data_IF_982879710615
#
_entry.id   IF_982879710615
#
_cell.length_a   1.000
_cell.length_b   1.000
_cell.length_c   1.000
_cell.angle_alpha   90.00
_cell.angle_beta   90.00
_cell.angle_gamma   90.00
#
_symmetry.space_group_name_H-M   'P 1'
#
loop_
_entity.id
_entity.type
_entity.pdbx_description
1 polymer ?
#
# COMPACT_ATOMS: atom_id res chain seq x y z
N UNK A 1 -7.38 -5.82 -3.71
CA UNK A 1 -7.22 -7.17 -3.93
C UNK A 1 -8.24 -7.66 -2.74
N UNK A 2 -9.23 -9.08 -2.65
CA UNK A 2 -9.95 -9.61 -1.75
C UNK A 2 -8.90 -10.42 -1.20
N UNK A 3 -7.90 -10.66 -1.69
CA UNK A 3 -7.15 -11.87 -1.62
C UNK A 3 -5.81 -11.26 -0.22
N UNK A 4 -6.02 -10.12 0.40
CA UNK A 4 -5.96 -9.93 1.54
C UNK A 4 -6.79 -10.15 3.07
N UNK A 5 -7.58 -10.14 2.29
CA UNK A 5 -8.93 -10.36 3.69
C UNK A 5 -9.01 -12.09 3.79
N UNK A 6 -7.99 -12.67 3.18
CA UNK A 6 -8.45 -14.14 2.93
C UNK A 6 -7.36 -15.03 3.74
N UNK A 7 -5.89 -13.76 4.79
CA UNK A 7 -5.57 -14.48 5.31
C UNK A 7 -5.67 -14.90 6.80
N UNK A 8 -5.45 -15.50 7.70
CA UNK A 8 -5.55 -15.86 9.04
C UNK A 8 -5.90 -14.93 10.05
N UNK A 9 -6.77 -14.63 11.09
CA UNK A 9 -6.49 -13.11 11.55
C UNK A 9 -5.11 -12.84 12.37
N UNK A 10 -4.36 -13.85 12.69
CA UNK A 10 -2.84 -13.66 13.26
C UNK A 10 -2.06 -12.91 12.23
N UNK A 11 -2.41 -12.92 10.99
CA UNK A 11 -1.59 -12.51 10.12
C UNK A 11 -1.80 -10.87 9.82
N UNK A 12 -2.87 -9.93 10.04
CA UNK A 12 -3.72 -8.70 10.63
C UNK A 12 -2.53 -8.05 11.03
N UNK A 13 -1.99 -8.31 12.12
CA UNK A 13 -0.83 -7.17 12.67
C UNK A 13 0.23 -6.96 11.66
N UNK A 14 0.99 -8.09 10.92
CA UNK A 14 1.70 -8.42 10.02
C UNK A 14 1.66 -7.67 8.59
N UNK A 15 0.34 -7.61 8.61
CA UNK A 15 0.02 -7.10 6.76
C UNK A 15 -0.28 -5.82 7.09
N UNK A 16 -0.90 -5.16 8.46
CA UNK A 16 -1.09 -3.78 8.59
C UNK A 16 0.55 -3.32 8.98
N UNK A 17 1.66 -4.09 9.07
CA UNK A 17 2.59 -3.47 9.43
C UNK A 17 3.77 -3.21 8.01
N UNK A 18 2.61 -3.75 7.23
CA UNK A 18 3.71 -4.20 5.76
C UNK A 18 3.27 -3.12 5.03
N UNK A 19 2.73 -1.76 4.71
CA UNK A 19 3.23 -1.01 3.65
C UNK A 19 4.37 0.43 4.32
N UNK A 20 4.68 0.29 5.82
CA UNK A 20 5.98 0.57 6.26
C UNK A 20 7.44 0.33 6.04
N UNK A 21 7.04 -0.99 4.87
CA UNK A 21 8.03 -1.20 4.49
C UNK A 21 8.17 -0.95 2.61
N UNK A 22 7.47 -0.22 2.31
CA UNK A 22 7.43 0.59 0.95
C UNK A 22 7.80 2.00 1.20
N UNK A 23 8.78 2.32 0.40
CA UNK A 23 9.09 3.87 0.32
C UNK A 23 8.13 5.20 0.11
N UNK A 24 7.12 4.32 -0.60
CA UNK A 24 5.74 5.01 -0.20
C UNK A 24 4.99 4.99 0.29
N UNK A 25 5.01 4.68 1.77
CA UNK A 25 4.58 4.05 3.32
C UNK A 25 3.40 3.76 2.75
N UNK A 26 2.71 3.04 1.57
CA UNK A 26 1.70 3.08 1.19
C UNK A 26 1.54 1.30 -0.15
N UNK A 27 0.63 1.05 -0.13
CA UNK A 27 0.24 -0.36 -1.41
C UNK A 27 0.26 -0.02 -2.05
N UNK A 28 0.40 0.13 -3.35
CA UNK A 28 -0.27 0.31 -4.60
C UNK A 28 -1.46 -0.14 -5.02
N UNK A 29 -2.66 0.44 -5.25
CA UNK A 29 -4.02 -0.43 -5.86
C UNK A 29 -3.56 -0.53 -7.69
N UNK A 30 -4.76 -1.20 -7.73
CA UNK A 30 -5.13 -1.60 -9.16
C UNK A 30 -5.30 -0.77 -10.12
N UNK A 31 -5.43 0.03 -9.81
CA UNK A 31 -5.89 1.94 -10.82
C UNK A 31 -3.95 2.18 -11.18
N UNK A 32 -3.69 2.43 -10.36
CA UNK A 32 -1.90 2.92 -10.82
C UNK A 32 -0.98 1.33 -11.31
N UNK A 33 -1.41 0.39 -10.93
CA UNK A 33 -0.91 -0.62 -12.06
C UNK A 33 -1.60 -0.50 -13.65
N UNK A 34 -2.89 -0.49 -13.85
CA UNK A 34 -3.88 0.21 -14.66
C UNK A 34 -3.32 1.06 -15.66
N UNK A 35 -2.94 1.82 -14.85
CA UNK A 35 -2.82 3.41 -15.66
C UNK A 35 -1.51 3.09 -16.14
N UNK A 36 -0.42 2.81 -15.83
CA UNK A 36 0.70 1.94 -16.26
C UNK A 36 0.74 1.59 -17.73
N UNK A 37 0.31 0.59 -17.73
CA UNK A 37 -0.54 -0.57 -18.60
C UNK A 37 -1.18 0.52 -19.56
N UNK A 38 -2.03 1.31 -19.40
CA UNK A 38 -2.67 2.10 -20.21
C UNK A 38 -2.08 3.05 -21.05
N UNK A 39 -0.50 3.80 -20.21
CA UNK A 39 0.21 4.35 -20.82
C UNK A 39 0.65 3.82 -22.22
N UNK A 40 1.49 2.21 -21.74
CA UNK A 40 1.72 1.69 -22.36
C UNK A 40 1.00 1.17 -23.46
N UNK A 41 0.01 0.61 -23.74
CA UNK A 41 -0.82 0.98 -25.01
C UNK A 41 -1.20 2.30 -25.68
N UNK A 42 -1.06 3.22 -25.39
CA UNK A 42 -1.42 4.16 -25.74
C UNK A 42 -0.02 4.94 -27.11
N UNK A 43 -0.76 5.94 -28.02
CA UNK A 43 0.62 5.65 -29.09
C UNK A 43 1.77 6.80 -28.46
N UNK A 44 1.60 7.08 -27.04
CA UNK A 44 2.87 8.09 -26.29
C UNK A 44 3.56 6.93 -25.97
N UNK A 45 3.57 5.62 -26.25
CA UNK A 45 4.71 4.50 -26.08
C UNK A 45 5.09 4.00 -27.12
N UNK A 46 4.52 4.79 -28.50
CA UNK A 46 5.08 4.05 -29.47
C UNK A 46 7.27 3.85 -29.58
N UNK A 47 7.54 4.26 -29.08
CA UNK A 47 9.07 3.68 -29.44
C UNK A 47 9.57 2.63 -27.96
N UNK A 48 8.87 2.72 -26.64
CA UNK A 48 9.02 1.68 -26.03
C UNK A 48 8.46 0.41 -26.44
N UNK A 49 9.57 -0.51 -26.21
CA UNK A 49 9.95 -1.83 -26.05
C UNK A 49 10.80 -2.36 -25.71
N UNK A 50 10.95 -3.49 -25.09
CA UNK A 50 11.89 -4.59 -24.64
C UNK A 50 12.25 -4.17 -23.06
N UNK A 51 11.49 -3.72 -22.51
CA UNK A 51 11.80 -2.65 -21.10
C UNK A 51 11.01 -3.53 -19.72
N UNK A 52 11.42 -3.02 -19.22
CA UNK A 52 10.68 -3.44 -17.80
C UNK A 52 10.37 -2.30 -16.62
N UNK A 53 8.80 -1.62 -16.99
CA UNK A 53 8.43 -0.79 -16.24
C UNK A 53 7.95 -1.08 -14.25
N UNK A 54 8.53 -0.65 -13.43
CA UNK A 54 8.25 -1.00 -11.74
C UNK A 54 7.11 -0.24 -11.66
N UNK A 55 6.03 -0.91 -11.41
CA UNK A 55 4.88 -0.20 -10.57
C UNK A 55 4.71 -0.99 -8.77
N UNK A 56 5.77 -0.59 -7.90
CA UNK A 56 6.19 -1.55 -6.82
C UNK A 56 6.46 -0.42 -5.49
N UNK A 57 6.06 0.89 -5.52
CA UNK A 57 6.66 2.10 -4.52
C UNK A 57 7.88 1.56 -4.67
N UNK A 58 8.89 1.27 -5.06
CA UNK A 58 10.11 1.46 -4.77
C UNK A 58 10.28 0.43 -3.35
N UNK A 59 9.50 -0.61 -3.57
CA UNK A 59 9.99 -1.34 -2.22
C UNK A 59 11.36 -2.75 -2.40
N UNK A 60 11.76 -2.82 -3.74
CA UNK A 60 12.63 -3.61 -3.76
C UNK A 60 13.68 -2.91 -3.85
N UNK A 61 14.13 -1.22 -4.10
CA UNK A 61 15.04 -0.70 -3.54
C UNK A 61 15.45 -0.49 -2.30
N UNK A 62 14.97 -0.71 -1.30
CA UNK A 62 15.21 -0.87 0.09
C UNK A 62 16.68 -1.61 0.63
N UNK A 63 17.55 -0.76 0.82
CA UNK A 63 19.11 -1.66 1.37
C UNK A 63 19.17 -1.97 2.33
N UNK A 64 19.46 -3.12 3.22
CA UNK A 64 19.73 -3.13 4.10
C UNK A 64 20.97 -2.55 5.09
N UNK A 65 20.78 -1.82 6.15
CA UNK A 65 21.89 -0.97 6.92
C UNK A 65 21.45 0.89 6.65
N UNK A 66 20.27 1.07 5.07
CA UNK A 66 20.21 2.18 5.13
C UNK A 66 18.69 2.72 5.80
N UNK A 67 18.45 3.53 6.36
CA UNK A 67 16.92 3.40 7.41
C UNK A 67 16.12 4.06 6.03
N UNK A 68 15.51 3.25 6.27
CA UNK A 68 14.03 3.67 5.43
C UNK A 68 13.30 4.76 6.17
N UNK A 69 12.97 5.61 5.33
CA UNK A 69 11.89 6.96 5.42
C UNK A 69 11.22 6.79 4.55
N UNK A 70 9.99 6.64 5.39
CA UNK A 70 8.26 6.36 4.59
C UNK A 70 8.11 8.67 4.65
N UNK A 71 6.86 8.32 3.77
CA UNK A 71 6.83 10.01 3.87
C UNK A 71 5.39 10.74 5.01
N UNK A 72 5.66 11.61 5.61
CA UNK A 72 5.26 12.24 6.79
C UNK A 72 3.49 12.51 6.37
N UNK A 73 2.95 12.78 7.35
CA UNK A 73 1.23 13.37 7.06
C UNK A 73 1.33 14.41 5.65
N UNK A 74 2.41 15.32 5.79
CA UNK A 74 2.40 16.38 4.93
C UNK A 74 2.51 16.00 3.08
N UNK A 75 3.93 15.17 3.17
CA UNK A 75 4.12 14.95 2.19
C UNK A 75 2.86 13.21 1.36
N UNK A 76 2.61 13.01 2.45
CA UNK A 76 1.46 11.94 1.71
C UNK A 76 0.53 12.76 1.15
N UNK A 77 0.09 14.03 1.33
CA UNK A 77 -0.89 14.97 0.64
C UNK A 77 -0.18 15.01 -0.48
N UNK A 78 0.49 15.41 -1.18
CA UNK A 78 1.20 15.93 -2.35
C UNK A 78 0.69 14.83 -3.89
N UNK A 79 0.36 15.31 -4.44
CA UNK A 79 -0.31 14.75 -5.68
C UNK A 79 0.76 13.34 -6.37
N UNK A 80 1.57 13.71 -6.27
CA UNK A 80 2.98 12.49 -6.50
C UNK A 80 2.77 11.17 -5.69
N UNK A 81 2.61 11.67 -4.74
CA UNK A 81 2.47 10.38 -3.40
C UNK A 81 0.54 9.37 -2.99
N UNK A 82 -0.41 10.82 -3.43
CA UNK A 82 -1.20 10.42 -3.32
C UNK A 82 -1.72 8.92 -4.25
N UNK A 83 -2.70 8.20 -4.06
CA UNK A 83 -3.29 6.75 -4.81
C UNK A 83 -4.04 7.28 -6.01
N UNK A 84 -3.66 7.04 -7.27
CA UNK A 84 -4.37 7.31 -8.00
C UNK A 84 -5.44 6.44 -7.89
N UNK A 85 -6.66 6.97 -8.47
CA UNK A 85 -7.83 5.88 -8.10
C UNK A 85 -8.51 6.50 -9.53
N UNK A 86 -8.19 6.11 -10.64
CA UNK A 86 -9.05 6.35 -11.76
C UNK A 86 -9.82 5.29 -12.32
N UNK A 87 -10.03 4.47 -11.69
CA UNK A 87 -10.66 3.16 -11.81
C UNK A 87 -11.65 3.08 -10.82
N UNK A 88 -12.78 2.75 -10.92
CA UNK A 88 -13.82 2.89 -10.09
C UNK A 88 -14.24 1.48 -9.31
N UNK A 89 -13.42 0.70 -9.89
CA UNK A 89 -13.72 -1.16 -9.50
C UNK A 89 -12.55 -0.88 -8.12
N UNK A 90 -11.76 -0.22 -7.99
CA UNK A 90 -10.59 -0.91 -6.76
C UNK A 90 -11.88 -0.50 -5.54
N UNK A 91 -11.06 -1.54 -4.51
CA UNK A 91 -11.66 -1.46 -3.53
C UNK A 91 -10.79 -1.75 -2.17
N UNK A 92 -10.49 -1.12 -1.05
CA UNK A 92 -9.68 -1.29 -0.27
C UNK A 92 -9.93 -2.51 0.89
N UNK A 93 -9.34 -3.58 1.05
CA UNK A 93 -9.69 -4.72 1.77
C UNK A 93 -9.51 -4.51 3.01
N UNK A 94 -10.22 -5.02 3.54
CA UNK A 94 -11.13 -4.85 5.03
C UNK A 94 -9.79 -5.04 6.53
N UNK A 95 -9.17 -5.55 5.97
CA UNK A 95 -7.82 -5.59 6.92
C UNK A 95 -7.05 -4.29 7.16
N UNK A 96 -7.12 -3.63 6.32
CA UNK A 96 -6.97 -1.90 6.00
C UNK A 96 -7.67 -1.20 6.32
N UNK A 97 -9.09 -1.29 6.33
CA UNK A 97 -10.26 -0.32 6.50
C UNK A 97 -10.15 -0.15 7.94
N UNK A 98 -10.15 0.92 8.49
CA UNK A 98 -10.02 1.31 9.68
C UNK A 98 -11.82 0.94 10.41
N UNK A 99 -11.00 -0.49 11.25
CA UNK A 99 -12.10 -0.70 12.22
C UNK A 99 -12.02 0.45 13.24
N UNK A 100 -12.90 1.16 13.22
CA UNK A 100 -13.36 1.20 14.71
C UNK A 100 -14.03 0.10 15.95
N UNK A 101 -12.73 0.44 16.57
CA UNK A 101 -12.62 -0.26 17.94
C UNK A 101 -11.49 0.23 18.97
N UNK A 102 -12.06 0.99 20.19
CA UNK A 102 -11.28 0.90 20.84
C UNK A 102 -10.43 -0.19 21.64
N UNK A 103 -8.61 -0.50 21.78
CA UNK A 103 -8.40 -1.64 22.34
C UNK A 103 -9.32 -1.85 23.82
N UNK A 104 -9.85 -3.08 23.91
CA UNK A 104 -10.42 -3.56 24.66
C UNK A 104 -10.15 -3.07 26.48
N UNK A 105 -11.02 -2.77 27.38
CA UNK A 105 -10.59 -2.53 28.64
C UNK A 105 -9.66 -3.22 29.16
N UNK A 106 -8.59 -3.16 29.95
CA UNK A 106 -7.49 -4.14 30.69
C UNK A 106 -8.68 -4.65 31.32
N UNK A 107 -7.72 -5.92 31.82
CA UNK A 107 -8.76 -6.72 33.11
C UNK A 107 -8.20 -6.18 34.09
N UNK A 108 -9.52 -5.89 34.58
CA UNK A 108 -9.29 -5.28 36.12
C UNK A 108 -8.60 -6.67 37.19
N UNK A 109 -7.18 -6.05 37.16
CA UNK A 109 -6.80 -6.53 38.50
C UNK A 109 -7.45 -6.46 39.81
N UNK A 110 -8.70 -7.88 39.71
CA UNK A 110 -8.84 -8.03 41.44
C UNK A 110 -8.24 -9.37 42.27
N UNK A 111 -7.29 -8.84 42.85
CA UNK A 111 -6.31 -9.72 43.82
C UNK A 111 -6.11 -8.74 45.15
N UNK A 112 -6.55 -9.08 46.08
CA UNK A 112 -6.39 -8.70 46.88
C UNK A 112 -6.54 -7.04 47.79
#
# INVERSE_FOLDING_TARGET
SSGMDNYPPAAAHTLRAMPQTVPLGRFGNEAEVSAAIVFLLSPAASFISGSTLRVDGARPQVRLGWPLRVPDAATQQRAAVKPYAGFHRAQVPRVFAASAEPAGSAPKDSDE
#
